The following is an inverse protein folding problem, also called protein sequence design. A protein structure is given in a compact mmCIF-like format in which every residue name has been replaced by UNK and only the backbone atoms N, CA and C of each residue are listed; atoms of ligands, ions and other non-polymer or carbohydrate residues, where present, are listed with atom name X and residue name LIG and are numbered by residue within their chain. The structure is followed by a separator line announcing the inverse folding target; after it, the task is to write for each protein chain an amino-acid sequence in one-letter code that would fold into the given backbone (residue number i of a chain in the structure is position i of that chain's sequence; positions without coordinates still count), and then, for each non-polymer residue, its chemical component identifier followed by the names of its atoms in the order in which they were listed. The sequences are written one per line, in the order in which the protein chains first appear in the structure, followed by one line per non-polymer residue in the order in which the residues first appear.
data_IF_318155478828
#
_entry.id   IF_318155478828
#
_cell.length_a   1.000
_cell.length_b   1.000
_cell.length_c   1.000
_cell.angle_alpha   90.00
_cell.angle_beta   90.00
_cell.angle_gamma   90.00
#
_symmetry.space_group_name_H-M   'P 1'
#
loop_
_entity.id
_entity.type
_entity.pdbx_description
1 polymer ?
#
# COMPACT_ATOMS: atom_id res chain seq x y z
N UNK A 1 17.27 -9.63 -19.22
CA UNK A 1 16.01 -10.54 -18.89
C UNK A 1 14.55 -9.27 -18.35
N UNK A 2 14.35 -8.53 -19.20
CA UNK A 2 13.36 -7.43 -19.05
C UNK A 2 11.96 -7.86 -17.55
N UNK A 3 12.41 -7.42 -16.44
CA UNK A 3 11.09 -7.50 -15.40
C UNK A 3 10.10 -6.67 -16.42
N UNK A 4 9.40 -7.75 -16.76
CA UNK A 4 7.51 -7.31 -16.39
C UNK A 4 7.69 -6.89 -15.00
N UNK A 5 7.88 -5.05 -15.04
CA UNK A 5 7.23 -4.85 -13.57
C UNK A 5 6.41 -5.89 -12.79
N UNK A 6 7.46 -6.20 -11.35
CA UNK A 6 6.78 -6.99 -10.83
C UNK A 6 5.53 -6.24 -10.49
N UNK A 7 5.28 -4.84 -9.71
CA UNK A 7 3.78 -4.17 -9.73
C UNK A 7 2.99 -3.88 -11.21
N UNK A 8 3.47 -4.32 -12.46
CA UNK A 8 2.84 -4.14 -13.58
C UNK A 8 1.52 -5.81 -13.26
N UNK A 9 2.20 -6.62 -12.22
CA UNK A 9 1.71 -8.19 -12.22
C UNK A 9 0.80 -7.78 -11.20
N UNK A 10 1.26 -7.54 -10.18
CA UNK A 10 0.26 -6.11 -9.07
C UNK A 10 -1.03 -5.56 -10.28
N UNK A 11 -0.54 -5.08 -11.07
CA UNK A 11 -1.75 -4.12 -11.90
C UNK A 11 -2.63 -5.43 -12.58
N UNK A 12 -2.50 -6.23 -13.03
CA UNK A 12 -2.98 -7.24 -13.65
C UNK A 12 -3.77 -8.52 -12.01
N UNK A 13 -3.03 -8.74 -11.08
CA UNK A 13 -4.10 -9.48 -10.32
C UNK A 13 -5.05 -8.31 -9.70
N UNK A 14 -5.19 -6.95 -9.74
CA UNK A 14 -5.96 -5.88 -8.70
C UNK A 14 -6.91 -5.86 -10.30
N UNK A 15 -7.09 -6.32 -11.33
CA UNK A 15 -7.95 -6.47 -12.14
C UNK A 15 -9.11 -6.80 -11.81
N UNK A 16 -9.86 -6.80 -10.68
CA UNK A 16 -10.91 -6.83 -9.79
C UNK A 16 -11.31 -5.09 -9.08
N UNK A 17 -10.63 -4.24 -8.74
CA UNK A 17 -10.55 -2.96 -8.13
C UNK A 17 -11.28 -2.27 -9.22
N UNK A 18 -11.92 -1.54 -8.94
CA UNK A 18 -13.69 -0.18 -9.48
C UNK A 18 -12.37 0.77 -9.97
N UNK A 19 -12.79 1.61 -11.28
CA UNK A 19 -11.92 2.63 -10.98
C UNK A 19 -11.55 3.56 -10.52
N UNK A 20 -11.81 3.83 -9.48
CA UNK A 20 -11.66 5.04 -8.53
C UNK A 20 -10.49 4.13 -7.42
N UNK A 21 -11.27 2.58 -7.06
CA UNK A 21 -9.88 2.36 -6.66
C UNK A 21 -9.06 1.99 -6.87
N UNK A 22 -8.52 1.57 -8.11
CA UNK A 22 -7.35 1.85 -8.97
C UNK A 22 -6.38 2.60 -9.26
N UNK A 23 -7.30 4.11 -9.06
CA UNK A 23 -6.46 5.56 -9.18
C UNK A 23 -6.12 5.72 -8.02
N UNK A 24 -6.51 5.34 -6.99
CA UNK A 24 -6.21 5.72 -5.51
C UNK A 24 -4.91 4.81 -5.14
N UNK A 25 -5.00 3.66 -5.95
CA UNK A 25 -4.03 2.57 -5.42
C UNK A 25 -2.70 3.32 -6.49
N UNK A 26 -3.02 3.24 -7.45
CA UNK A 26 -1.75 4.06 -8.79
C UNK A 26 -1.37 5.10 -7.74
N UNK A 27 -1.79 6.32 -7.09
CA UNK A 27 -1.28 7.27 -6.51
C UNK A 27 -0.46 6.74 -5.30
N UNK A 28 -0.82 5.80 -4.47
CA UNK A 28 -0.49 4.91 -3.70
C UNK A 28 0.87 4.42 -3.76
N UNK A 29 1.07 3.74 -4.89
CA UNK A 29 2.12 2.94 -5.62
C UNK A 29 2.81 4.21 -6.06
N UNK A 30 2.95 5.48 -6.11
CA UNK A 30 4.11 6.24 -6.91
C UNK A 30 4.24 7.20 -5.54
N UNK A 31 3.53 7.01 -4.40
CA UNK A 31 4.19 7.70 -3.29
C UNK A 31 4.82 6.87 -2.64
N UNK A 32 5.11 5.15 -2.69
CA UNK A 32 5.80 4.45 -1.74
C UNK A 32 7.31 3.86 -3.09
N UNK A 33 7.04 4.20 -4.39
CA UNK A 33 8.14 4.47 -5.15
C UNK A 33 9.23 5.31 -4.86
N UNK A 34 8.54 6.41 -4.44
CA UNK A 34 9.51 7.57 -4.59
C UNK A 34 10.41 6.97 -3.07
N UNK A 35 10.06 6.48 -1.53
CA UNK A 35 10.73 5.78 -0.61
C UNK A 35 12.14 4.79 -1.24
N UNK A 36 12.12 4.40 -2.79
CA UNK A 36 13.19 3.98 -2.76
C UNK A 36 13.50 2.70 -2.07
N UNK A 37 12.54 2.15 -1.54
CA UNK A 37 12.54 0.77 -0.80
C UNK A 37 13.15 -0.36 -1.59
N UNK A 38 14.12 -1.15 -1.26
CA UNK A 38 14.62 -2.53 -1.94
C UNK A 38 13.14 -3.45 -2.01
N UNK A 39 13.27 -4.18 -3.05
CA UNK A 39 11.92 -4.97 -3.60
C UNK A 39 11.42 -5.63 -2.69
N UNK A 40 12.24 -6.60 -1.95
CA UNK A 40 12.14 -7.27 -0.83
C UNK A 40 10.89 -6.81 0.47
N UNK A 41 10.46 -5.05 0.33
CA UNK A 41 10.40 -4.59 1.36
C UNK A 41 9.04 -3.98 0.33
N UNK A 42 9.33 -3.04 -0.70
CA UNK A 42 8.14 -2.25 -1.53
C UNK A 42 7.39 -3.41 -2.06
N UNK A 43 7.62 -4.81 -2.30
CA UNK A 43 6.48 -5.60 -3.29
C UNK A 43 5.20 -6.02 -2.08
N UNK A 44 5.87 -6.32 -0.68
CA UNK A 44 4.54 -6.48 0.37
C UNK A 44 3.97 -5.31 1.09
N UNK A 45 4.80 -4.08 0.77
CA UNK A 45 3.98 -2.59 0.82
C UNK A 45 2.59 -2.79 -0.07
N UNK A 46 3.24 -2.92 -0.90
CA UNK A 46 2.59 -2.45 -2.47
C UNK A 46 1.22 -3.34 -2.12
N UNK A 47 1.17 -4.57 -1.94
CA UNK A 47 0.03 -5.21 -1.64
C UNK A 47 -0.90 -4.87 -0.73
N UNK A 48 -0.85 -4.32 0.84
CA UNK A 48 -1.29 -3.71 1.84
C UNK A 48 -1.64 -2.47 1.21
N UNK A 49 -1.02 -1.90 0.40
CA UNK A 49 -1.75 -0.40 -0.24
C UNK A 49 -2.79 -0.85 -1.52
N UNK A 50 -2.77 -2.13 -2.05
CA UNK A 50 -3.76 -2.84 -2.81
C UNK A 50 -4.88 -3.46 -1.94
N UNK A 51 -4.48 -3.63 -0.87
CA UNK A 51 -6.14 -4.60 -0.03
C UNK A 51 -6.81 -3.24 0.71
N UNK A 52 -5.90 -1.91 0.88
CA UNK A 52 -6.39 -0.59 1.80
C UNK A 52 -7.57 0.07 0.69
N UNK A 53 -7.10 -0.11 -1.16
CA UNK A 53 -8.20 0.73 -2.06
C UNK A 53 -9.08 0.03 -2.25
N UNK A 54 -8.61 -1.64 -2.28
CA UNK A 54 -9.84 -2.95 -2.48
C UNK A 54 -10.53 -2.29 -1.32
N UNK A 55 -10.95 -2.17 -0.41
CA UNK A 55 -11.74 -2.18 1.02
C UNK A 55 -13.07 -1.48 0.89
N UNK A 56 -13.74 -2.07 0.81
CA UNK A 56 -15.12 -1.86 0.46
C UNK A 56 -16.30 -1.13 1.40
N UNK A 57 -16.21 -1.37 2.76
CA UNK A 57 -16.67 -0.59 3.63
C UNK A 57 -15.61 -0.25 5.03
N UNK A 58 -15.67 0.67 6.00
CA UNK A 58 -15.33 0.68 7.02
C UNK A 58 -14.40 -0.19 7.99
N UNK A 59 -15.08 -1.29 8.17
CA UNK A 59 -14.92 -2.73 8.58
C UNK A 59 -13.75 -3.36 7.85
N UNK A 60 -13.72 -3.39 6.68
CA UNK A 60 -12.47 -4.12 5.40
C UNK A 60 -11.34 -3.02 5.81
N UNK A 61 -11.85 -1.99 6.15
CA UNK A 61 -10.71 -0.94 6.00
C UNK A 61 -9.84 -0.62 7.21
N UNK A 62 -10.61 -1.10 8.43
CA UNK A 62 -10.12 -1.13 9.50
C UNK A 62 -8.93 -2.18 9.46
N UNK A 63 -9.59 -3.13 9.46
CA UNK A 63 -8.90 -4.63 8.86
C UNK A 63 -7.52 -4.53 8.03
N UNK A 64 -7.70 -4.01 7.17
CA UNK A 64 -6.87 -4.30 6.01
C UNK A 64 -5.38 -2.82 6.58
N UNK A 65 -5.78 -1.63 7.52
CA UNK A 65 -4.72 -0.66 8.01
C UNK A 65 -4.21 -1.66 9.04
N UNK A 66 -4.74 -2.45 10.21
CA UNK A 66 -4.45 -3.18 11.10
C UNK A 66 -3.37 -4.18 10.42
N UNK A 67 -3.60 -4.12 9.40
CA UNK A 67 -2.42 -5.73 8.43
C UNK A 67 -0.95 -4.69 8.25
N UNK A 68 -1.73 -3.16 7.74
CA UNK A 68 -0.44 -2.89 7.65
C UNK A 68 0.30 -1.93 8.58
N UNK A 69 -0.21 -1.96 9.49
CA UNK A 69 0.25 -1.49 10.99
C UNK A 69 1.33 -2.88 11.48
N UNK A 70 0.74 -4.11 11.38
CA UNK A 70 1.07 -5.37 11.89
C UNK A 70 3.32 -4.90 10.88
N UNK A 71 2.66 -5.31 9.52
CA UNK A 71 3.75 -5.14 8.64
C UNK A 71 5.20 -4.12 8.82
N UNK A 72 4.53 -2.90 9.29
CA UNK A 72 5.35 -2.05 9.50
C UNK A 72 6.06 -2.30 11.10
N UNK A 73 5.23 -3.11 11.99
CA UNK A 73 5.77 -2.82 13.40
C UNK A 73 6.64 -4.25 12.84
N UNK A 74 6.83 -5.46 12.07
CA UNK A 74 7.54 -6.41 11.64
C UNK A 74 8.64 -5.84 11.49
N UNK A 75 8.84 -5.09 10.44
CA UNK A 75 9.87 -4.24 9.71
C UNK A 75 10.55 -3.30 10.80
N UNK A 76 10.57 -2.64 11.85
CA UNK A 76 10.19 -2.24 13.14
C UNK A 76 11.82 -2.85 13.91
N UNK A 77 10.47 -4.40 14.60
CA UNK A 77 11.54 -5.39 15.52
C UNK A 77 12.32 -6.27 14.57
N UNK A 78 12.62 -6.39 12.82
CA UNK A 78 13.45 -7.14 12.13
C UNK A 78 14.64 -5.61 12.18
N UNK A 79 14.57 -4.37 12.31
CA UNK A 79 15.44 -3.24 11.91
C UNK A 79 15.64 -3.38 10.88
N UNK A 80 14.98 -3.88 9.68
CA UNK A 80 14.90 -3.85 8.05
C UNK A 80 14.97 -2.69 7.65
N UNK A 81 14.61 -1.49 7.89
CA UNK A 81 14.57 -0.13 7.21
C UNK A 81 14.80 1.12 8.70
N UNK A 82 15.71 1.97 7.70
CA UNK A 82 15.93 2.98 8.84
C UNK A 82 14.52 3.80 9.49
N UNK A 83 14.36 4.37 10.82
CA UNK A 83 13.37 5.10 11.21
C UNK A 83 12.53 6.30 10.35
N UNK A 84 13.57 7.00 9.45
CA UNK A 84 12.86 7.57 8.62
C UNK A 84 12.25 7.10 7.49
N UNK A 85 12.75 5.99 6.68
CA UNK A 85 12.14 5.04 6.02
C UNK A 85 10.80 4.54 6.68
N UNK A 86 10.69 3.77 7.88
CA UNK A 86 9.59 3.39 8.13
C UNK A 86 8.80 4.79 8.76
N UNK A 87 8.76 5.75 8.81
CA UNK A 87 8.09 6.93 9.24
C UNK A 87 7.81 7.50 7.87
N UNK A 88 8.55 7.31 6.69
CA UNK A 88 8.24 7.65 5.70
C UNK A 88 6.69 7.05 4.57
N UNK A 89 6.99 5.01 4.98
CA UNK A 89 6.06 4.43 4.68
C UNK A 89 4.51 3.99 5.29
N UNK A 90 4.95 4.78 6.89
CA UNK A 90 3.32 5.16 7.82
C UNK A 90 2.81 6.22 7.17
N UNK A 91 3.21 7.02 6.51
CA UNK A 91 2.27 8.40 6.03
C UNK A 91 1.90 8.00 4.62
N UNK A 92 2.56 6.90 4.07
CA UNK A 92 2.18 6.40 2.14
C UNK A 92 0.98 5.47 2.91
N UNK A 93 0.76 4.73 3.65
CA UNK A 93 -0.18 3.87 4.32
C UNK A 93 -1.29 4.58 4.82
N UNK A 94 -1.23 5.86 5.50
CA UNK A 94 -2.55 6.56 6.02
C UNK A 94 -2.77 7.34 5.25
N UNK A 95 -2.18 7.87 4.06
CA UNK A 95 -2.52 8.90 3.10
C UNK A 95 -3.38 7.94 2.08
N UNK A 96 -3.27 6.60 1.78
CA UNK A 96 -4.10 5.54 1.33
C UNK A 96 -5.28 5.17 2.04
N UNK A 97 -5.49 5.25 2.93
CA UNK A 97 -6.36 5.00 4.15
C UNK A 97 -7.16 6.18 4.07
N UNK A 98 -6.80 7.57 4.14
CA UNK A 98 -7.19 8.36 3.88
C UNK A 98 -8.23 8.76 3.14
N UNK A 99 -7.99 8.45 1.49
CA UNK A 99 -8.33 8.23 0.18
C UNK A 99 -9.43 7.40 0.24
N UNK A 100 -9.32 6.40 0.81
CA UNK A 100 -10.13 5.24 0.74
C UNK A 100 -11.85 5.56 1.82
N UNK A 101 -10.92 6.48 2.97
CA UNK A 101 -12.18 6.87 3.74
C UNK A 101 -12.84 8.22 3.29
N UNK A 102 -12.46 8.86 2.40
CA UNK A 102 -12.75 9.88 1.60
C UNK A 102 -14.08 9.10 0.95
N UNK A 103 -13.52 8.36 -0.45
CA UNK A 103 -14.72 7.64 -1.33
C UNK A 103 -15.62 7.12 -0.39
N UNK A 104 -15.21 6.31 0.85
CA UNK A 104 -16.90 5.83 0.99
C UNK A 104 -18.23 6.63 2.05
N UNK A 105 -17.01 8.12 2.10
CA UNK A 105 -18.39 8.82 2.35
C UNK A 105 -18.95 10.09 1.71
N UNK A 106 -18.56 9.60 0.46
CA UNK A 106 -19.40 10.16 -0.77
C UNK A 106 -20.86 9.26 -1.19
#
# INVERSE_FOLDING_TARGET
MTATDRLSLLQYEHLGLDDVAAAEFKVALEELRKLALEDRYEHPAALHLGDIADAENRQELAETKGWGIGFLQGLTCAKALTQEQLEALRRVFQAAAERAIKRMCR
#
